data_IF_211641493622
#
_entry.id   IF_211641493622
#
_cell.length_a   1.000
_cell.length_b   1.000
_cell.length_c   1.000
_cell.angle_alpha   90.00
_cell.angle_beta   90.00
_cell.angle_gamma   90.00
#
_symmetry.space_group_name_H-M   'P 1'
#
loop_
_entity.id
_entity.type
_entity.pdbx_description
1 polymer ?
#
# COMPACT_ATOMS: atom_id res chain seq x y z
N UNK A 1 -20.54 -12.24 10.63
CA UNK A 1 -19.77 -11.88 9.32
C UNK A 1 -18.52 -13.29 9.34
N UNK A 2 -18.20 -13.34 8.82
CA UNK A 2 -16.46 -14.11 8.46
C UNK A 2 -15.64 -12.53 7.94
N UNK A 3 -14.33 -13.07 8.00
CA UNK A 3 -13.56 -12.19 6.85
C UNK A 3 -13.85 -12.52 5.32
N UNK A 4 -13.98 -13.50 5.03
CA UNK A 4 -14.17 -13.79 3.66
C UNK A 4 -15.34 -13.04 3.42
N UNK A 5 -16.67 -13.11 4.66
CA UNK A 5 -17.76 -12.98 4.04
C UNK A 5 -17.77 -11.33 3.45
N UNK A 6 -16.98 -10.64 4.65
CA UNK A 6 -16.98 -8.91 5.10
C UNK A 6 -16.13 -8.68 3.45
N UNK A 7 -15.08 -8.81 3.33
CA UNK A 7 -14.15 -9.14 1.82
C UNK A 7 -14.96 -9.23 0.55
N UNK A 8 -16.08 -10.41 0.47
CA UNK A 8 -16.95 -10.57 -0.61
C UNK A 8 -17.24 -8.88 -0.41
N UNK A 9 -18.39 -8.54 0.67
CA UNK A 9 -19.23 -7.45 0.76
C UNK A 9 -18.44 -6.27 -0.18
N UNK A 10 -17.47 -6.01 0.62
CA UNK A 10 -16.75 -4.71 0.64
C UNK A 10 -16.05 -4.73 -1.04
N UNK A 11 -15.94 -5.67 -1.27
CA UNK A 11 -15.65 -6.08 -3.19
C UNK A 11 -17.07 -5.40 -4.08
N UNK A 12 -17.92 -5.49 -3.65
CA UNK A 12 -19.27 -5.42 -4.40
C UNK A 12 -19.49 -3.86 -4.10
N UNK A 13 -18.96 -2.96 -3.38
CA UNK A 13 -18.75 -1.83 -3.55
C UNK A 13 -17.69 -1.53 -4.81
N UNK A 14 -18.18 -0.61 -5.76
CA UNK A 14 -17.35 0.03 -6.98
C UNK A 14 -17.13 1.11 -6.64
N UNK A 15 -15.74 1.32 -5.56
CA UNK A 15 -15.26 2.52 -5.23
C UNK A 15 -14.16 2.89 -5.83
N UNK A 16 -14.07 2.66 -7.32
CA UNK A 16 -12.99 2.98 -8.34
C UNK A 16 -12.49 4.55 -8.48
N UNK A 17 -11.39 4.77 -7.72
CA UNK A 17 -10.97 6.01 -7.94
C UNK A 17 -10.18 6.56 -8.83
N UNK A 18 -10.38 7.41 -9.39
CA UNK A 18 -11.63 8.05 -9.42
C UNK A 18 -13.16 7.60 -10.26
N UNK A 19 -13.86 8.04 -9.88
CA UNK A 19 -14.21 10.07 -8.69
C UNK A 19 -14.30 9.25 -7.54
N UNK A 20 -14.43 7.93 -6.66
CA UNK A 20 -14.27 7.08 -5.72
C UNK A 20 -15.70 6.38 -5.45
N UNK A 21 -16.61 7.43 -4.62
CA UNK A 21 -17.87 6.71 -4.05
C UNK A 21 -17.95 5.90 -3.38
N UNK A 22 -16.89 6.25 -2.00
CA UNK A 22 -16.85 4.81 -0.80
C UNK A 22 -17.84 5.60 0.45
N UNK A 23 -18.65 6.37 -0.09
CA UNK A 23 -20.60 6.30 1.15
C UNK A 23 -20.68 5.51 1.44
N UNK A 24 -21.10 4.48 0.26
CA UNK A 24 -22.29 2.99 0.46
C UNK A 24 -21.33 1.76 1.39
N UNK A 25 -19.79 1.90 1.22
CA UNK A 25 -18.90 1.18 1.53
C UNK A 25 -18.79 1.54 2.94
N UNK A 26 -18.46 2.82 3.49
CA UNK A 26 -18.21 3.38 4.59
C UNK A 26 -19.31 3.29 5.28
N UNK A 27 -20.63 3.08 4.98
CA UNK A 27 -21.97 3.22 5.53
C UNK A 27 -22.15 1.40 5.40
N UNK A 28 -21.75 0.41 5.30
CA UNK A 28 -21.53 -0.36 5.56
C UNK A 28 -21.19 -1.41 6.63
N UNK A 29 -19.85 -0.17 6.52
CA UNK A 29 -18.85 -0.89 7.02
C UNK A 29 -19.12 -0.07 8.88
N UNK A 30 -19.76 1.25 8.96
CA UNK A 30 -20.45 1.74 10.06
C UNK A 30 -21.38 1.05 10.56
N UNK A 31 -22.41 -0.02 9.76
CA UNK A 31 -23.08 -0.73 10.61
C UNK A 31 -22.45 -1.77 10.74
N UNK A 32 -21.57 -2.38 10.62
CA UNK A 32 -21.05 -3.71 11.24
C UNK A 32 -20.43 -3.34 12.07
N UNK A 33 -19.97 -2.14 12.80
CA UNK A 33 -19.24 -1.40 13.94
C UNK A 33 -20.25 -1.51 14.86
N UNK A 34 -21.61 -0.40 14.37
CA UNK A 34 -22.59 -0.33 15.13
C UNK A 34 -23.34 -1.20 16.04
N UNK A 35 -23.70 -2.43 14.84
CA UNK A 35 -24.56 -4.07 15.30
C UNK A 35 -23.88 -4.55 16.36
N UNK A 36 -22.42 -4.49 16.10
CA UNK A 36 -21.33 -4.99 17.31
C UNK A 36 -21.18 -4.41 18.59
N UNK A 37 -21.94 -3.25 18.91
CA UNK A 37 -21.94 -2.11 19.96
C UNK A 37 -20.64 -0.82 20.06
N UNK A 38 -20.05 -0.80 18.24
CA UNK A 38 -19.17 0.07 18.92
C UNK A 38 -19.61 1.46 18.34
N UNK A 39 -18.68 2.32 19.41
CA UNK A 39 -19.32 3.87 18.62
C UNK A 39 -18.54 4.49 17.25
N UNK A 40 -19.00 5.47 16.31
CA UNK A 40 -18.51 5.60 14.80
C UNK A 40 -18.73 6.79 15.12
N UNK A 41 -18.04 7.57 14.10
CA UNK A 41 -18.40 9.19 13.96
C UNK A 41 -17.78 9.05 12.39
N UNK A 42 -18.00 10.07 11.40
CA UNK A 42 -17.76 10.12 10.05
C UNK A 42 -17.14 11.40 9.86
N UNK A 43 -16.58 11.40 9.09
CA UNK A 43 -16.18 12.64 8.85
C UNK A 43 -15.35 12.73 7.04
N UNK A 44 -15.83 13.97 6.81
CA UNK A 44 -16.39 13.61 5.00
C UNK A 44 -15.26 15.71 4.37
N UNK A 45 -14.35 15.72 3.74
CA UNK A 45 -14.14 16.97 3.31
C UNK A 45 -14.90 16.63 2.11
N UNK A 46 -15.69 15.81 1.31
CA UNK A 46 -16.36 16.02 0.13
C UNK A 46 -17.57 15.02 0.77
N UNK A 47 -18.46 15.04 0.45
CA UNK A 47 -20.06 14.39 1.02
C UNK A 47 -19.51 12.48 0.95
N UNK A 48 -19.51 12.10 -0.53
CA UNK A 48 -19.54 11.22 -1.27
C UNK A 48 -18.50 10.42 -0.87
N UNK A 49 -17.56 11.00 -0.27
CA UNK A 49 -15.77 10.42 -0.14
C UNK A 49 -16.18 10.78 1.23
N UNK A 50 -16.59 10.11 2.28
CA UNK A 50 -15.91 10.04 4.10
C UNK A 50 -15.26 8.86 4.46
N UNK A 51 -14.44 9.39 5.49
CA UNK A 51 -13.89 8.23 6.24
C UNK A 51 -14.48 7.88 8.17
N UNK A 52 -14.44 6.79 8.43
CA UNK A 52 -14.88 6.23 9.50
C UNK A 52 -13.94 6.05 10.81
N UNK A 53 -14.21 6.77 11.67
CA UNK A 53 -13.19 6.56 12.76
C UNK A 53 -14.28 5.90 13.74
N UNK A 54 -13.78 4.91 14.66
CA UNK A 54 -14.50 4.28 15.70
C UNK A 54 -13.10 4.50 16.97
N UNK A 55 -13.11 4.17 17.84
CA UNK A 55 -12.51 4.00 19.48
C UNK A 55 -12.95 2.90 20.32
N UNK A 56 -12.21 2.54 20.70
CA UNK A 56 -12.59 1.64 21.80
C UNK A 56 -11.73 1.39 23.13
N UNK A 57 -11.88 2.36 24.13
CA UNK A 57 -11.29 2.69 25.18
C UNK A 57 -10.87 1.77 25.85
N UNK A 58 -9.37 2.27 26.55
CA UNK A 58 -8.39 1.15 26.66
C UNK A 58 -7.66 1.50 28.58
N UNK A 59 -6.64 0.71 28.85
CA UNK A 59 -6.01 1.35 30.05
C UNK A 59 -5.22 2.68 29.52
N UNK A 60 -3.74 2.78 30.31
CA UNK A 60 -3.26 3.75 30.25
C UNK A 60 -2.38 4.17 29.17
N UNK A 61 -2.24 2.74 28.52
CA UNK A 61 -1.19 2.85 27.88
C UNK A 61 -1.13 3.80 26.34
N UNK A 62 -0.51 3.93 25.34
CA UNK A 62 -0.82 4.75 24.36
C UNK A 62 -1.42 4.08 23.42
N UNK A 63 -2.54 4.90 22.81
CA UNK A 63 -3.06 4.63 21.70
C UNK A 63 -2.73 3.38 20.61
N UNK A 64 -3.04 2.29 20.00
CA UNK A 64 -3.06 1.77 19.20
C UNK A 64 -4.22 2.16 17.52
N UNK A 65 -3.55 2.75 16.66
CA UNK A 65 -4.29 2.79 15.18
C UNK A 65 -4.10 1.71 14.03
N UNK A 66 -5.58 1.19 14.20
CA UNK A 66 -5.52 0.31 12.94
C UNK A 66 -6.25 1.32 12.10
N UNK A 67 -5.48 1.18 10.50
CA UNK A 67 -5.74 2.12 9.72
C UNK A 67 -6.02 1.34 7.85
N UNK A 68 -7.16 1.43 6.81
CA UNK A 68 -7.56 1.07 5.68
C UNK A 68 -8.03 1.67 5.11
N UNK A 69 -7.89 1.77 3.93
CA UNK A 69 -8.77 2.99 2.72
C UNK A 69 -9.46 1.41 2.19
N UNK A 70 -10.47 2.10 1.86
CA UNK A 70 -11.53 1.22 0.90
C UNK A 70 -11.76 1.57 -0.59
N UNK A 71 -10.88 2.43 -1.28
CA UNK A 71 -10.88 3.04 -2.45
C UNK A 71 -9.89 1.93 -2.86
N UNK A 72 -10.14 2.05 -4.75
CA UNK A 72 -9.65 1.36 -5.40
C UNK A 72 -9.03 1.78 -6.98
N UNK A 73 -7.71 1.34 -7.34
CA UNK A 73 -7.73 1.67 -8.74
C UNK A 73 -8.83 1.30 -9.87
N UNK A 74 -8.66 2.08 -10.70
CA UNK A 74 -9.20 1.60 -12.41
C UNK A 74 -9.31 0.17 -12.51
N UNK A 75 -10.48 -0.55 -13.29
CA UNK A 75 -10.32 -2.16 -14.12
C UNK A 75 -10.38 -1.25 -15.27
N UNK A 76 -10.69 -0.63 -16.13
CA UNK A 76 -10.81 -0.07 -17.39
C UNK A 76 -9.63 -0.39 -17.87
N UNK A 77 -9.81 -1.47 -19.10
CA UNK A 77 -8.77 -1.76 -19.92
C UNK A 77 -7.98 -2.83 -19.78
N UNK A 78 -8.22 -3.82 -18.51
CA UNK A 78 -8.04 -5.12 -17.94
C UNK A 78 -9.11 -5.98 -18.30
N UNK A 79 -8.39 -6.88 -18.58
CA UNK A 79 -8.90 -8.36 -18.57
C UNK A 79 -9.36 -9.23 -17.73
N UNK A 80 -10.13 -9.40 -17.10
CA UNK A 80 -11.01 -10.12 -15.70
C UNK A 80 -11.34 -11.36 -16.23
N UNK A 81 -11.18 -12.56 -15.39
CA UNK A 81 -11.80 -13.99 -15.18
C UNK A 81 -13.16 -14.13 -14.79
N UNK A 82 -13.25 -13.14 -13.60
CA UNK A 82 -14.50 -12.92 -13.04
C UNK A 82 -14.68 -11.13 -12.51
N UNK A 83 -15.95 -10.72 -13.12
CA UNK A 83 -16.14 -9.31 -12.83
C UNK A 83 -15.47 -8.77 -11.57
N UNK A 84 -14.65 -7.34 -11.57
CA UNK A 84 -14.08 -7.53 -10.50
C UNK A 84 -15.18 -7.03 -9.08
N UNK A 85 -16.25 -6.71 -9.57
CA UNK A 85 -16.65 -6.12 -8.32
C UNK A 85 -18.03 -7.35 -8.02
N UNK A 86 -17.78 -8.15 -8.25
CA UNK A 86 -18.61 -9.85 -7.81
C UNK A 86 -18.05 -10.15 -6.17
N UNK A 87 -16.88 -10.23 -5.88
CA UNK A 87 -16.66 -10.68 -4.74
C UNK A 87 -16.72 -12.45 -4.78
N UNK A 88 -16.18 -12.57 -5.77
CA UNK A 88 -16.85 -13.97 -5.74
C UNK A 88 -15.39 -15.12 -5.05
N UNK A 89 -15.98 -15.88 -4.27
CA UNK A 89 -15.34 -16.83 -3.70
C UNK A 89 -15.14 -18.29 -4.35
N UNK A 90 -13.84 -18.79 -5.17
CA UNK A 90 -13.73 -20.05 -5.63
C UNK A 90 -12.53 -20.37 -5.35
N UNK A 91 -12.65 -21.68 -5.33
CA UNK A 91 -11.00 -22.50 -5.20
C UNK A 91 -10.25 -21.55 -3.83
N UNK A 92 -10.95 -21.75 -2.94
CA UNK A 92 -10.63 -20.88 -1.77
C UNK A 92 -10.13 -19.76 -1.42
N UNK A 93 -10.43 -18.91 -3.04
CA UNK A 93 -9.85 -17.51 -3.40
C UNK A 93 -10.66 -16.47 -3.08
N UNK A 94 -10.67 -15.14 -2.42
CA UNK A 94 -11.66 -14.28 -2.86
C UNK A 94 -11.31 -13.72 -4.38
N UNK A 95 -12.06 -13.53 -5.17
CA UNK A 95 -11.26 -12.88 -5.96
C UNK A 95 -12.28 -11.27 -6.37
N UNK A 96 -11.46 -10.31 -6.53
CA UNK A 96 -12.28 -9.06 -7.32
C UNK A 96 -11.70 -7.79 -6.93
N UNK A 97 -11.53 -7.03 -7.72
CA UNK A 97 -10.55 -5.29 -6.79
C UNK A 97 -10.95 -4.49 -6.00
N UNK A 98 -9.75 -4.97 -5.28
CA UNK A 98 -9.89 -4.56 -3.49
C UNK A 98 -9.43 -5.71 -3.12
N UNK A 99 -9.40 -7.17 -2.78
CA UNK A 99 -9.25 -8.60 -2.76
C UNK A 99 -8.42 -8.10 -1.66
N UNK A 100 -6.34 -7.75 -2.56
CA UNK A 100 -4.99 -7.48 -2.04
C UNK A 100 -5.45 -6.06 -1.34
N UNK A 101 -5.17 -5.20 -2.46
CA UNK A 101 -5.07 -4.09 -2.04
C UNK A 101 -6.34 -3.10 -2.18
N UNK A 102 -7.06 -2.38 -1.29
CA UNK A 102 -6.46 -3.47 0.80
C UNK A 102 -7.88 -3.75 1.25
N UNK A 103 -8.80 -3.92 0.55
CA UNK A 103 -10.19 -4.41 0.57
C UNK A 103 -10.03 -5.66 2.24
N UNK A 104 -9.36 -6.66 1.60
CA UNK A 104 -8.72 -7.78 2.53
C UNK A 104 -8.25 -7.15 4.07
N UNK A 105 -6.91 -6.57 3.95
CA UNK A 105 -7.05 -5.62 5.23
C UNK A 105 -7.86 -5.26 6.06
N UNK A 106 -8.49 -4.33 5.27
CA UNK A 106 -9.88 -3.57 6.23
C UNK A 106 -10.56 -4.52 6.40
N UNK A 107 -11.11 -5.90 5.66
CA UNK A 107 -11.77 -6.49 6.41
C UNK A 107 -11.26 -8.04 7.80
N UNK A 108 -9.93 -7.43 8.14
CA UNK A 108 -9.08 -8.55 9.06
C UNK A 108 -9.43 -7.74 9.93
N UNK A 109 -9.01 -6.24 9.74
CA UNK A 109 -8.81 -5.10 10.78
C UNK A 109 -10.56 -4.82 11.08
N UNK A 110 -11.02 -4.71 10.52
CA UNK A 110 -12.76 -4.62 11.13
C UNK A 110 -13.27 -5.67 11.89
N UNK A 111 -12.55 -6.76 11.67
CA UNK A 111 -13.40 -7.91 12.01
C UNK A 111 -12.48 -8.42 13.38
N UNK A 112 -11.23 -7.95 13.37
CA UNK A 112 -10.98 -8.18 14.64
C UNK A 112 -10.73 -6.88 15.70
N UNK A 113 -10.98 -5.91 15.37
CA UNK A 113 -12.14 -4.95 16.13
C UNK A 113 -13.22 -5.19 17.16
N UNK A 114 -13.89 -5.81 15.73
CA UNK A 114 -15.28 -6.13 16.04
C UNK A 114 -15.38 -7.42 17.47
N UNK A 115 -14.52 -8.27 17.14
CA UNK A 115 -14.29 -9.38 18.04
C UNK A 115 -13.96 -8.65 19.32
N UNK A 116 -12.57 -7.94 19.58
CA UNK A 116 -12.41 -6.67 20.73
C UNK A 116 -13.41 -6.26 21.79
N UNK A 117 -14.31 -5.89 20.90
CA UNK A 117 -15.41 -5.11 21.06
C UNK A 117 -16.32 -6.19 21.65
N UNK A 118 -16.60 -7.13 21.25
CA UNK A 118 -17.70 -8.27 21.59
C UNK A 118 -17.28 -9.02 22.93
N UNK A 119 -15.98 -9.33 23.25
CA UNK A 119 -15.33 -10.15 24.18
C UNK A 119 -15.03 -8.97 25.29
N UNK A 120 -15.17 -7.96 25.28
CA UNK A 120 -14.87 -6.80 25.76
C UNK A 120 -13.33 -6.82 26.39
N UNK A 121 -12.55 -7.06 25.64
CA UNK A 121 -10.97 -7.36 25.72
C UNK A 121 -10.52 -6.30 26.50
N UNK A 122 -9.60 -6.69 28.26
CA UNK A 122 -9.03 -5.67 28.39
C UNK A 122 -7.68 -5.16 27.60
N UNK A 123 -8.04 -3.93 27.06
CA UNK A 123 -6.81 -3.53 26.13
C UNK A 123 -6.34 -2.26 26.87
N UNK A 124 -4.46 -2.47 26.87
CA UNK A 124 -4.00 -1.59 27.72
C UNK A 124 -3.80 -0.09 27.45
N UNK A 125 -4.46 -0.03 26.50
CA UNK A 125 -4.37 1.64 25.89
C UNK A 125 -6.01 1.51 24.44
N UNK A 126 -6.10 2.67 24.27
CA UNK A 126 -6.98 2.92 23.29
C UNK A 126 -6.84 1.73 22.06
N UNK A 127 -7.96 1.45 21.24
CA UNK A 127 -8.32 0.94 20.04
C UNK A 127 -8.78 1.76 19.00
N UNK A 128 -8.05 2.16 18.39
CA UNK A 128 -8.38 3.17 17.77
C UNK A 128 -8.19 2.50 16.21
N UNK A 129 -9.92 2.48 15.51
CA UNK A 129 -9.91 2.24 13.55
C UNK A 129 -10.85 3.38 13.09
N UNK A 130 -9.67 3.59 11.71
CA UNK A 130 -10.13 4.67 10.76
C UNK A 130 -9.93 3.52 9.84
N UNK A 131 -11.16 3.99 8.65
CA UNK A 131 -11.35 3.18 7.33
C UNK A 131 -11.61 4.91 6.41
N UNK A 132 -10.36 4.71 5.81
CA UNK A 132 -10.07 5.98 4.97
C UNK A 132 -10.96 5.78 3.28
N UNK A 133 -10.68 6.66 2.74
CA UNK A 133 -11.22 7.45 1.48
C UNK A 133 -9.82 8.02 0.99
N UNK A 134 -9.59 7.97 -0.42
CA UNK A 134 -8.78 8.36 -1.52
C UNK A 134 -7.34 7.81 -1.20
N UNK A 135 -7.05 6.76 -0.81
CA UNK A 135 -5.50 6.40 -0.42
C UNK A 135 -5.32 6.80 -2.32
N UNK A 136 -5.98 5.77 -2.93
CA UNK A 136 -4.95 5.14 -4.29
C UNK A 136 -5.02 6.93 -5.31
N UNK A 137 -5.05 7.89 -4.87
CA UNK A 137 -5.11 9.27 -5.40
C UNK A 137 -4.70 10.23 -4.48
N UNK A 138 -3.97 9.49 -3.45
CA UNK A 138 -3.01 10.58 -2.83
C UNK A 138 -3.11 11.02 -1.41
N UNK A 139 -4.25 10.07 -0.79
CA UNK A 139 -5.33 10.67 0.28
C UNK A 139 -5.66 12.02 0.68
N UNK A 140 -5.95 13.10 -0.15
CA UNK A 140 -5.93 14.16 0.28
C UNK A 140 -7.21 14.47 0.93
N UNK A 141 -8.61 13.75 -0.09
CA UNK A 141 -9.48 13.69 0.84
C UNK A 141 -9.98 12.64 2.45
N UNK A 142 -8.67 11.82 2.51
CA UNK A 142 -8.23 10.80 3.53
C UNK A 142 -7.98 10.91 4.87
N UNK A 143 -6.59 10.42 4.97
CA UNK A 143 -5.64 10.55 6.20
C UNK A 143 -5.22 11.98 6.03
N UNK A 144 -5.14 12.82 4.92
CA UNK A 144 -4.55 14.20 5.18
C UNK A 144 -5.87 15.03 5.75
N UNK A 145 -6.60 14.97 5.41
CA UNK A 145 -7.64 15.58 5.64
C UNK A 145 -7.74 15.27 7.46
N UNK A 146 -7.95 13.76 7.89
CA UNK A 146 -8.26 13.81 9.54
C UNK A 146 -6.93 14.38 9.90
N UNK A 147 -5.94 14.07 9.55
CA UNK A 147 -4.30 14.83 10.50
C UNK A 147 -4.75 16.33 10.30
N UNK A 148 -4.58 16.68 9.41
CA UNK A 148 -4.88 18.32 9.33
C UNK A 148 -6.12 18.93 9.73
N UNK A 149 -7.14 18.64 9.89
CA UNK A 149 -8.28 19.15 10.63
C UNK A 149 -9.08 18.82 11.70
N UNK A 150 -8.79 17.40 11.96
CA UNK A 150 -9.36 16.67 13.04
C UNK A 150 -8.06 15.50 13.69
N UNK A 151 -6.59 16.44 14.36
CA UNK A 151 -5.58 15.78 14.71
C UNK A 151 -5.80 15.39 16.20
N UNK A 152 -7.09 16.04 17.07
CA UNK A 152 -7.45 15.48 18.34
C UNK A 152 -7.34 13.98 18.00
N UNK A 153 -8.29 13.49 17.24
CA UNK A 153 -8.73 12.20 16.82
C UNK A 153 -7.07 11.05 17.29
N UNK A 154 -6.69 11.37 16.92
CA UNK A 154 -4.64 10.93 17.33
C UNK A 154 -4.16 11.31 17.98
N UNK A 155 -4.58 11.82 19.23
CA UNK A 155 -3.65 12.50 20.37
C UNK A 155 -3.21 11.00 20.97
N UNK A 156 -2.06 11.13 21.08
CA UNK A 156 -1.35 9.85 22.35
C UNK A 156 -1.23 8.87 21.43
N UNK A 157 -1.46 8.57 20.34
CA UNK A 157 -1.52 7.65 19.22
C UNK A 157 0.21 7.23 18.87
N UNK A 158 0.65 6.51 19.50
CA UNK A 158 2.65 6.04 18.70
C UNK A 158 2.65 5.16 18.27
N UNK A 159 1.73 4.28 17.75
CA UNK A 159 1.54 2.76 16.43
C UNK A 159 0.19 2.70 16.14
N UNK A 160 1.10 2.66 14.85
CA UNK A 160 -0.13 2.60 13.98
C UNK A 160 0.09 0.94 12.87
N UNK A 161 -0.76 0.88 13.01
CA UNK A 161 -1.06 -0.72 11.70
C UNK A 161 -1.71 -0.69 10.49
N UNK A 162 -1.00 -0.71 8.94
CA UNK A 162 -1.99 0.07 8.10
C UNK A 162 -1.87 -1.26 7.01
N UNK A 163 -1.78 -0.76 5.51
CA UNK A 163 -2.00 -1.29 4.43
C UNK A 163 -0.29 -2.16 4.60
N UNK A 164 -0.16 -3.48 3.98
CA UNK A 164 0.93 -4.50 3.70
C UNK A 164 2.01 -4.00 3.90
N UNK A 165 2.29 -5.02 4.63
CA UNK A 165 3.68 -4.95 5.00
C UNK A 165 4.96 -5.98 3.87
N UNK A 166 4.23 -6.05 2.85
CA UNK A 166 4.64 -6.88 1.59
C UNK A 166 4.23 -8.12 1.70
N UNK A 167 4.83 -8.88 0.70
CA UNK A 167 4.56 -10.55 0.97
C UNK A 167 5.38 -11.64 0.97
N UNK A 168 5.10 -12.80 1.54
CA UNK A 168 5.83 -13.74 2.09
C UNK A 168 7.24 -13.55 1.16
N UNK A 169 8.49 -14.04 1.96
CA UNK A 169 9.81 -13.66 1.33
C UNK A 169 10.08 -15.31 1.74
N UNK A 170 10.94 -16.48 0.75
CA UNK A 170 11.26 -17.32 0.88
C UNK A 170 12.93 -17.81 0.31
N UNK A 171 13.78 -17.85 1.27
CA UNK A 171 15.35 -17.91 0.94
C UNK A 171 15.58 -18.91 2.16
N UNK A 172 16.42 -19.24 1.23
CA UNK A 172 17.59 -20.77 1.70
C UNK A 172 16.44 -21.76 2.56
N UNK A 173 15.02 -21.74 1.68
CA UNK A 173 14.25 -22.75 2.28
C UNK A 173 13.39 -22.62 3.47
N UNK A 174 13.86 -21.40 3.81
CA UNK A 174 13.08 -20.57 5.01
C UNK A 174 11.67 -19.59 4.54
N UNK A 175 10.89 -19.49 5.57
CA UNK A 175 9.63 -18.06 5.16
C UNK A 175 9.91 -17.35 6.03
N UNK A 176 10.29 -16.03 5.12
CA UNK A 176 9.57 -15.16 5.93
C UNK A 176 8.58 -13.65 6.00
N UNK A 177 8.13 -13.56 6.73
CA UNK A 177 7.19 -12.47 6.74
C UNK A 177 8.04 -10.74 7.35
N UNK A 178 7.45 -10.69 6.28
CA UNK A 178 8.22 -8.71 6.74
C UNK A 178 7.01 -8.29 7.25
N UNK A 179 7.86 -6.91 7.56
CA UNK A 179 7.05 -6.04 8.61
C UNK A 179 7.52 -4.55 8.02
N UNK A 180 6.67 -3.89 7.03
CA UNK A 180 7.10 -2.56 6.36
C UNK A 180 6.83 -1.57 7.78
N UNK A 181 8.07 -0.31 7.46
CA UNK A 181 7.95 0.15 8.89
C UNK A 181 8.65 1.77 7.66
N UNK A 182 8.28 1.61 6.53
CA UNK A 182 8.97 2.56 5.52
C UNK A 182 8.44 2.80 4.16
N UNK A 183 7.97 3.47 3.33
CA UNK A 183 8.29 3.54 1.95
C UNK A 183 8.85 4.88 1.48
N UNK A 184 9.00 4.25 -0.09
CA UNK A 184 9.34 5.49 -0.61
C UNK A 184 7.97 6.21 -0.96
N UNK A 185 8.35 7.80 -1.29
CA UNK A 185 7.80 8.46 -1.29
C UNK A 185 7.61 8.88 -2.88
N UNK A 186 6.64 9.34 -3.92
CA UNK A 186 6.71 9.64 -5.22
C UNK A 186 7.29 10.79 -5.33
N UNK A 187 8.17 10.95 -6.85
CA UNK A 187 8.63 12.52 -7.24
C UNK A 187 7.79 12.73 -8.77
N UNK A 188 6.96 13.28 -8.59
CA UNK A 188 6.68 13.51 -10.22
C UNK A 188 7.41 14.91 -10.68
N UNK A 189 8.34 14.43 -11.79
CA UNK A 189 8.71 15.60 -12.65
C UNK A 189 8.11 15.61 -14.05
N UNK A 190 7.88 17.53 -14.48
CA UNK A 190 7.53 17.87 -16.18
C UNK A 190 8.71 17.81 -16.33
N UNK A 191 8.94 17.09 -17.42
CA UNK A 191 10.41 17.80 -17.99
C UNK A 191 9.76 18.30 -19.72
N UNK A 192 10.46 19.57 -20.24
CA UNK A 192 10.01 19.75 -21.61
C UNK A 192 10.96 20.02 -22.48
N UNK A 193 10.85 19.70 -23.35
CA UNK A 193 11.60 19.64 -24.41
C UNK A 193 11.19 20.87 -25.36
N UNK A 194 12.03 21.60 -26.02
CA UNK A 194 11.69 22.91 -27.14
C UNK A 194 12.70 23.08 -27.84
N UNK A 195 11.87 23.10 -29.26
CA UNK A 195 13.08 23.41 -30.61
C UNK A 195 12.19 24.01 -31.35
N UNK A 196 12.69 23.77 -33.30
CA UNK A 196 12.38 24.54 -33.78
C UNK A 196 10.87 23.87 -34.61
N UNK A 197 10.44 24.16 -35.00
CA UNK A 197 9.03 24.37 -35.58
C UNK A 197 9.69 23.83 -37.52
N UNK A 198 9.12 22.72 -38.23
CA UNK A 198 9.06 22.53 -39.85
C UNK A 198 8.19 21.93 -40.53
N UNK A 199 8.33 22.38 -41.85
CA UNK A 199 7.16 22.01 -42.22
C UNK A 199 7.67 20.58 -43.04
N UNK A 200 6.41 19.69 -42.85
CA UNK A 200 6.54 17.93 -43.01
C UNK A 200 7.41 17.53 -44.75
N UNK A 201 7.56 18.03 -45.21
CA UNK A 201 7.81 18.25 -46.37
C UNK A 201 9.67 18.33 -46.44
N UNK A 202 9.92 19.18 -46.14
CA UNK A 202 11.34 18.98 -45.29
C UNK A 202 12.47 17.81 -44.19
N UNK A 203 13.17 17.30 -45.22
CA UNK A 203 14.05 16.64 -44.20
C UNK A 203 14.76 17.30 -43.07
N UNK A 204 14.23 17.22 -41.69
CA UNK A 204 15.02 17.76 -40.68
C UNK A 204 15.37 16.37 -39.94
N UNK A 205 16.86 16.58 -39.74
CA UNK A 205 17.03 15.31 -39.09
C UNK A 205 17.69 15.68 -37.51
N UNK A 206 17.57 15.24 -36.36
CA UNK A 206 17.53 15.53 -34.63
C UNK A 206 16.84 16.61 -34.21
N UNK A 207 15.74 17.29 -34.94
CA UNK A 207 14.81 17.25 -34.45
C UNK A 207 14.12 17.40 -32.81
N UNK A 208 12.89 18.16 -32.79
CA UNK A 208 12.75 17.99 -31.17
C UNK A 208 12.45 16.82 -30.55
N UNK A 209 11.22 15.89 -31.48
CA UNK A 209 11.33 14.60 -31.01
C UNK A 209 12.78 13.17 -30.91
N UNK A 210 13.45 13.88 -32.19
CA UNK A 210 14.76 12.83 -32.00
C UNK A 210 15.35 13.40 -30.58
N UNK A 211 15.29 14.42 -29.98
CA UNK A 211 15.68 14.67 -28.99
C UNK A 211 15.23 14.02 -27.72
N UNK A 212 13.80 14.02 -27.50
CA UNK A 212 12.73 13.37 -26.75
C UNK A 212 13.26 11.96 -26.44
N UNK A 213 13.15 11.59 -28.07
CA UNK A 213 13.46 9.98 -28.01
C UNK A 213 15.45 9.53 -27.14
N UNK A 214 15.97 10.35 -27.70
CA UNK A 214 17.43 9.87 -27.20
C UNK A 214 17.15 10.57 -25.32
N UNK A 215 16.40 11.38 -24.56
CA UNK A 215 16.69 11.61 -23.52
C UNK A 215 15.67 10.07 -22.70
N UNK A 216 14.95 10.15 -23.37
CA UNK A 216 13.85 8.98 -22.70
C UNK A 216 14.99 7.59 -22.73
N UNK A 217 15.49 7.42 -23.70
CA UNK A 217 16.16 6.15 -24.16
C UNK A 217 16.93 6.21 -23.00
N UNK A 218 18.19 7.33 -22.80
CA UNK A 218 19.29 7.78 -21.31
C UNK A 218 18.89 7.64 -20.53
N UNK A 219 17.19 7.44 -20.10
CA UNK A 219 16.87 7.81 -18.66
C UNK A 219 16.51 6.15 -18.72
N UNK A 220 16.15 5.25 -19.11
CA UNK A 220 15.34 3.75 -19.24
C UNK A 220 17.04 3.11 -18.87
N UNK A 221 17.95 3.44 -19.84
CA UNK A 221 19.47 2.67 -19.47
C UNK A 221 20.23 3.32 -18.45
N UNK A 222 19.80 4.18 -17.25
CA UNK A 222 20.40 4.15 -16.39
C UNK A 222 19.84 4.33 -15.25
N UNK A 223 20.50 3.36 -14.41
CA UNK A 223 20.19 2.98 -13.02
C UNK A 223 20.22 3.72 -11.99
N UNK A 224 19.28 4.57 -11.16
CA UNK A 224 19.92 5.86 -10.25
C UNK A 224 20.53 4.52 -9.21
N UNK A 225 21.40 5.69 -8.27
CA UNK A 225 22.32 5.33 -7.82
C UNK A 225 21.84 4.05 -6.40
N UNK A 226 22.72 3.19 -5.83
CA UNK A 226 22.31 2.41 -4.64
C UNK A 226 22.51 2.71 -3.35
N UNK A 227 21.12 2.93 -2.66
CA UNK A 227 21.09 3.58 -1.22
C UNK A 227 20.54 3.13 -0.50
N UNK A 228 21.29 2.68 0.43
CA UNK A 228 21.34 1.26 1.16
C UNK A 228 20.92 2.33 2.97
N UNK A 229 19.30 2.14 2.83
CA UNK A 229 18.69 2.62 4.38
C UNK A 229 19.09 2.13 5.30
N UNK A 230 18.73 2.35 6.88
CA UNK A 230 19.39 1.17 7.58
C UNK A 230 18.13 0.56 8.25
N UNK A 231 16.98 0.78 7.71
CA UNK A 231 15.36 -0.53 7.37
C UNK A 231 15.85 -1.53 6.69
N UNK A 232 16.56 -1.11 5.52
CA UNK A 232 16.90 -2.09 4.18
C UNK A 232 18.27 -3.14 4.80
N UNK A 233 19.40 -2.05 5.72
CA UNK A 233 20.11 -3.07 6.05
C UNK A 233 19.73 -3.88 7.36
N UNK A 234 18.45 -3.66 7.98
CA UNK A 234 18.39 -4.20 8.69
C UNK A 234 17.49 -5.88 8.42
N UNK A 235 16.40 -6.18 7.46
CA UNK A 235 15.81 -6.83 6.81
C UNK A 235 17.33 -7.26 6.25
N UNK A 236 17.94 -6.76 5.47
CA UNK A 236 19.04 -7.87 4.45
C UNK A 236 19.83 -8.72 5.94
N UNK A 237 20.51 -8.31 7.41
CA UNK A 237 20.97 -8.39 7.96
C UNK A 237 20.04 -10.03 8.43
N UNK A 238 19.12 -9.58 8.92
CA UNK A 238 17.64 -10.96 9.64
C UNK A 238 17.16 -12.06 8.57
N UNK A 239 17.19 -11.63 6.94
CA UNK A 239 17.27 -12.65 6.68
C UNK A 239 18.92 -13.18 6.28
N UNK A 240 19.85 -12.69 6.18
CA UNK A 240 21.10 -12.96 6.32
C UNK A 240 21.45 -13.95 7.13
N UNK A 241 21.27 -13.52 8.41
CA UNK A 241 21.62 -14.61 10.14
C UNK A 241 21.07 -15.42 9.73
N UNK A 242 19.72 -16.12 8.48
CA UNK A 242 19.14 -17.21 8.94
C UNK A 242 19.39 -17.98 7.67
N UNK A 243 20.25 -17.69 7.19
CA UNK A 243 20.83 -18.40 5.76
C UNK A 243 22.33 -19.13 5.91
N UNK A 244 22.56 -20.07 5.10
CA UNK A 244 24.21 -20.41 5.15
C UNK A 244 24.93 -19.80 4.45
N UNK A 245 26.59 -20.22 4.76
CA UNK A 245 27.50 -19.00 4.75
C UNK A 245 27.35 -18.43 3.34
N UNK A 246 27.06 -19.03 2.34
CA UNK A 246 27.71 -18.49 0.94
C UNK A 246 26.32 -17.87 0.67
N UNK A 247 25.15 -18.01 0.84
CA UNK A 247 23.61 -17.30 0.52
C UNK A 247 23.85 -16.31 1.46
N UNK A 248 24.00 -16.30 2.37
CA UNK A 248 24.19 -14.96 3.39
C UNK A 248 25.02 -14.02 3.00
N UNK A 249 26.69 -14.72 2.54
CA UNK A 249 27.60 -13.73 1.74
C UNK A 249 27.34 -13.00 0.50
N UNK A 250 26.21 -13.50 -0.43
CA UNK A 250 25.62 -13.11 -1.39
C UNK A 250 24.41 -11.95 -0.84
N UNK A 251 23.60 -12.36 0.24
CA UNK A 251 22.83 -11.28 0.64
C UNK A 251 23.43 -9.75 1.55
N UNK A 252 24.60 -10.45 2.21
CA UNK A 252 25.13 -9.05 2.72
C UNK A 252 25.63 -8.21 1.99
N UNK A 253 26.33 -8.66 0.68
CA UNK A 253 26.57 -8.12 -1.11
C UNK A 253 25.30 -7.34 -1.17
N UNK A 254 24.70 -6.97 -1.07
CA UNK A 254 23.64 -6.15 -1.20
C UNK A 254 23.76 -4.88 -0.55
N UNK A 255 24.09 -5.12 0.70
CA UNK A 255 24.75 -3.69 1.21
C UNK A 255 26.07 -2.87 1.00
N UNK A 256 26.42 -3.70 0.13
CA UNK A 256 27.89 -2.70 -0.82
C UNK A 256 27.64 -2.43 -1.75
N UNK A 257 27.30 -1.02 -1.90
CA UNK A 257 26.95 -0.52 -3.22
C UNK A 257 27.85 -1.23 -4.81
N UNK A 258 29.52 -0.95 -4.45
CA UNK A 258 29.65 -1.85 -5.60
C UNK A 258 29.66 -3.18 -5.89
N UNK A 259 29.09 -4.02 -5.45
CA UNK A 259 28.71 -5.29 -5.04
C UNK A 259 27.22 -5.68 -5.61
N UNK A 260 26.49 -4.55 -4.92
CA UNK A 260 24.82 -4.87 -5.32
C UNK A 260 24.80 -5.51 -6.68
N UNK A 261 25.04 -4.94 -7.72
CA UNK A 261 24.34 -5.48 -8.63
C UNK A 261 24.67 -6.95 -9.29
N UNK A 262 26.09 -7.34 -8.35
CA UNK A 262 26.76 -8.89 -8.65
C UNK A 262 25.78 -9.91 -7.97
N UNK A 263 25.29 -9.09 -6.73
CA UNK A 263 24.45 -9.74 -5.43
C UNK A 263 23.50 -10.40 -6.51
N UNK A 264 22.78 -9.08 -6.97
CA UNK A 264 21.12 -9.21 -7.27
C UNK A 264 21.37 -9.86 -8.64
N UNK A 265 22.24 -10.00 -9.46
CA UNK A 265 22.51 -11.20 -10.71
C UNK A 265 22.41 -12.93 -9.61
N UNK A 266 23.14 -12.85 -8.64
CA UNK A 266 23.22 -13.83 -8.23
C UNK A 266 22.17 -14.90 -7.91
N UNK A 267 21.24 -13.71 -7.43
CA UNK A 267 20.27 -14.15 -6.09
C UNK A 267 18.29 -14.54 -7.43
N UNK A 268 19.18 -14.12 -8.65
CA UNK A 268 18.30 -14.44 -9.55
C UNK A 268 16.53 -13.37 -9.44
N UNK A 269 15.91 -13.88 -9.70
CA UNK A 269 14.18 -13.45 -9.77
C UNK A 269 14.31 -13.30 -8.19
N UNK A 270 14.53 -13.40 -6.80
CA UNK A 270 14.38 -13.21 -5.55
C UNK A 270 15.22 -11.91 -5.96
N UNK A 271 16.16 -11.50 -6.38
CA UNK A 271 17.06 -10.51 -6.40
C UNK A 271 15.73 -9.12 -6.57
N UNK A 272 15.31 -9.63 -7.63
CA UNK A 272 13.83 -8.33 -7.88
C UNK A 272 13.36 -7.71 -6.92
N UNK A 273 12.82 -8.42 -5.92
CA UNK A 273 12.52 -8.31 -4.84
C UNK A 273 13.13 -6.93 -3.17
N UNK A 274 14.24 -6.99 -4.04
CA UNK A 274 15.56 -6.01 -3.35
C UNK A 274 16.06 -5.52 -4.08
N UNK A 275 15.75 -5.46 -5.22
CA UNK A 275 16.33 -4.36 -5.83
C UNK A 275 15.00 -2.79 -6.19
N UNK A 276 14.00 -2.87 -5.92
CA UNK A 276 13.45 -1.21 -5.39
C UNK A 276 13.24 -0.89 -3.89
N UNK A 277 14.02 -1.39 -3.26
CA UNK A 277 14.40 -1.16 -1.78
C UNK A 277 15.91 -0.40 -1.97
N UNK A 278 16.56 -0.44 -2.44
CA UNK A 278 17.95 -0.42 -2.52
C UNK A 278 18.25 1.17 -3.44
N UNK A 279 17.19 0.87 -4.71
CA UNK A 279 17.57 2.11 -5.56
C UNK A 279 16.12 2.97 -5.99
N UNK A 280 16.38 4.43 -6.32
CA UNK A 280 14.66 4.98 -6.04
C UNK A 280 15.05 4.41 -8.18
N UNK A 281 13.41 4.33 -8.40
CA UNK A 281 12.46 4.21 -9.19
C UNK A 281 12.21 4.95 -10.21
#
# INVERSE_FOLDING_TARGET
MTVSELLQELIRFDTTNPPGNEAACIAFVQQQLEEAGCETQIYAKEPDRPNLVSRIAGGDAPPLLLQGHVDVVTTAGQSWTHPPFEGRLEDGFVWGRGALDMKAGVAMLVNAYVRAQREGTQLPGDLVLVVLADEENGGNLGARFLVEEHPELFEGVRYALGEFGGFTLYAGGKRFYPIQVSEKQICWLKATIRGPGGHGAMINRGGTVARLGRFLTDLDRKRLPVHVTPIVRELVEAIASELPRPQAAVMRSLLKPRFTDGALRLLGSQGAMFEPMLRNT
#
